data_IF_318413931106
#
_entry.id   IF_318413931106
#
_cell.length_a   1.000
_cell.length_b   1.000
_cell.length_c   1.000
_cell.angle_alpha   90.00
_cell.angle_beta   90.00
_cell.angle_gamma   90.00
#
_symmetry.space_group_name_H-M   'P 1'
#
loop_
_entity.id
_entity.type
_entity.pdbx_description
1 polymer ?
#
# COMPACT_ATOMS: atom_id res chain seq x y z
N UNK A 1 -5.60 -2.08 3.06
CA UNK A 1 -5.23 -2.87 4.19
C UNK A 1 -6.34 -3.73 4.31
N UNK A 2 -6.25 -4.98 3.78
CA UNK A 2 -6.72 -6.39 4.30
C UNK A 2 -6.68 -6.89 5.12
N UNK A 3 -7.10 -7.39 6.41
CA UNK A 3 -7.02 -8.32 7.84
C UNK A 3 -6.99 -9.88 7.19
N UNK A 4 -6.11 -10.82 7.07
CA UNK A 4 -5.63 -12.09 6.57
C UNK A 4 -6.13 -12.41 8.31
N UNK A 5 -7.07 -13.19 8.33
CA UNK A 5 -6.90 -13.65 9.76
C UNK A 5 -6.43 -14.98 9.36
N UNK A 6 -5.34 -15.72 10.30
CA UNK A 6 -4.43 -16.65 10.20
C UNK A 6 -5.62 -18.60 10.46
N UNK A 7 -5.38 -19.52 9.05
CA UNK A 7 -5.81 -20.31 9.50
C UNK A 7 -5.75 -21.21 10.71
N UNK A 8 -6.71 -21.48 11.95
CA UNK A 8 -6.67 -22.31 12.68
C UNK A 8 -7.94 -22.61 12.67
N UNK A 9 -7.91 -23.75 13.96
CA UNK A 9 -9.39 -24.45 14.15
C UNK A 9 -10.52 -23.59 14.63
N UNK A 10 -9.83 -23.00 15.56
CA UNK A 10 -10.36 -21.28 15.69
C UNK A 10 -11.31 -20.41 15.26
N UNK A 11 -10.25 -20.02 14.16
CA UNK A 11 -10.34 -19.04 13.10
C UNK A 11 -10.92 -19.47 11.98
N UNK A 12 -11.57 -21.02 11.64
CA UNK A 12 -12.38 -21.16 10.97
C UNK A 12 -13.92 -21.62 10.94
N UNK A 13 -13.85 -21.30 12.30
CA UNK A 13 -15.46 -21.11 12.98
C UNK A 13 -15.78 -20.14 12.85
N UNK A 14 -15.31 -18.73 12.20
CA UNK A 14 -15.49 -17.43 12.45
C UNK A 14 -16.34 -17.17 10.51
N UNK A 15 -15.83 -18.22 10.00
CA UNK A 15 -16.13 -17.87 8.88
C UNK A 15 -17.88 -17.83 8.82
N UNK A 16 -17.89 -17.11 7.68
CA UNK A 16 -19.69 -16.54 7.68
C UNK A 16 -20.11 -16.03 9.06
N UNK A 17 -19.35 -15.56 10.04
CA UNK A 17 -19.85 -15.01 11.04
C UNK A 17 -19.63 -13.41 11.37
N UNK A 18 -20.16 -12.81 12.06
CA UNK A 18 -19.62 -11.66 12.56
C UNK A 18 -18.66 -11.72 13.42
N UNK A 19 -17.61 -10.44 14.04
CA UNK A 19 -16.81 -10.11 14.13
C UNK A 19 -16.46 -9.13 14.49
N UNK A 20 -16.13 -9.19 15.95
CA UNK A 20 -15.80 -7.61 16.71
C UNK A 20 -14.47 -6.83 15.82
N UNK A 21 -14.36 -5.88 16.14
CA UNK A 21 -13.13 -4.97 15.50
C UNK A 21 -13.16 -4.48 16.29
N UNK A 22 -12.16 -3.81 17.55
CA UNK A 22 -11.64 -3.00 17.95
C UNK A 22 -10.62 -2.03 17.74
N UNK A 23 -10.81 -0.48 17.75
CA UNK A 23 -10.19 0.15 17.51
C UNK A 23 -9.64 1.28 18.45
N UNK A 24 -8.03 0.90 18.79
CA UNK A 24 -7.55 1.53 19.95
C UNK A 24 -7.12 2.90 19.02
N UNK A 25 -6.77 4.13 19.74
CA UNK A 25 -6.42 5.48 19.47
C UNK A 25 -5.43 5.67 19.21
N UNK A 26 -3.94 4.63 19.01
CA UNK A 26 -2.74 3.93 18.80
C UNK A 26 -2.85 3.73 17.13
N UNK A 27 -4.23 3.23 16.60
CA UNK A 27 -3.99 2.59 15.60
C UNK A 27 -3.99 1.04 15.32
N UNK A 28 -3.65 0.29 16.50
CA UNK A 28 -3.69 -0.89 16.53
C UNK A 28 -5.42 -1.77 16.74
N UNK A 29 -5.43 -2.47 16.00
CA UNK A 29 -7.04 -3.07 15.90
C UNK A 29 -6.77 -4.69 16.91
N UNK A 30 -7.91 -5.07 17.17
CA UNK A 30 -8.03 -6.71 17.33
C UNK A 30 -9.00 -6.91 16.85
N UNK A 31 -9.31 -7.76 16.46
CA UNK A 31 -10.54 -8.85 15.74
C UNK A 31 -10.32 -9.95 16.79
N UNK A 32 -11.97 -10.03 16.78
CA UNK A 32 -12.07 -11.05 18.23
C UNK A 32 -13.50 -11.58 17.58
N UNK A 33 -13.69 -12.50 17.90
CA UNK A 33 -14.84 -13.81 17.80
C UNK A 33 -15.23 -14.18 18.91
N UNK A 34 -16.71 -14.10 19.58
CA UNK A 34 -17.34 -13.88 20.68
C UNK A 34 -16.30 -13.70 21.92
N UNK A 35 -15.30 -12.61 21.92
CA UNK A 35 -14.47 -12.14 22.51
C UNK A 35 -13.03 -12.77 22.80
N UNK A 36 -13.10 -13.41 22.14
CA UNK A 36 -11.70 -14.84 22.40
C UNK A 36 -10.99 -13.60 21.15
N UNK A 37 -9.32 -13.60 21.12
CA UNK A 37 -8.64 -12.94 20.09
C UNK A 37 -8.31 -13.71 18.66
N UNK A 38 -8.59 -13.07 17.50
CA UNK A 38 -8.62 -14.06 16.23
C UNK A 38 -6.92 -13.42 16.16
N UNK A 39 -5.97 -14.15 15.74
CA UNK A 39 -4.76 -14.11 14.61
C UNK A 39 -4.75 -13.89 13.52
N UNK A 40 -4.10 -12.63 13.70
CA UNK A 40 -4.21 -11.95 11.62
C UNK A 40 -3.13 -11.55 11.62
N UNK A 41 -2.88 -11.31 10.10
CA UNK A 41 -1.76 -10.41 9.67
C UNK A 41 -2.48 -9.19 8.49
N UNK A 42 -1.39 -8.67 8.36
CA UNK A 42 -2.08 -7.28 7.81
C UNK A 42 -1.59 -7.43 6.05
N UNK A 43 -2.24 -7.54 5.34
CA UNK A 43 -1.83 -7.57 3.80
C UNK A 43 -2.29 -6.00 3.17
N UNK A 44 -1.45 -5.66 2.60
CA UNK A 44 -1.31 -4.36 2.11
C UNK A 44 -1.24 -4.56 0.19
N UNK A 45 -2.30 -4.44 -0.28
CA UNK A 45 -2.70 -4.53 -1.87
C UNK A 45 -1.66 -3.40 -2.70
N UNK A 46 -0.63 -2.39 -1.60
CA UNK A 46 0.27 -1.25 -2.20
C UNK A 46 1.51 -2.24 -2.64
N UNK A 47 1.74 -2.91 -3.34
CA UNK A 47 2.91 -3.28 -3.85
C UNK A 47 4.16 -2.06 -3.82
N UNK A 48 5.16 -2.06 -3.18
CA UNK A 48 6.32 -1.29 -3.59
C UNK A 48 7.55 -2.04 -4.00
N UNK A 49 8.09 -1.47 -4.80
CA UNK A 49 9.45 -1.95 -5.26
C UNK A 49 10.95 -1.98 -4.11
N UNK A 50 11.58 -2.96 -3.26
CA UNK A 50 12.71 -2.45 -2.65
C UNK A 50 13.74 -2.47 -3.47
N UNK A 51 14.02 -1.14 -2.61
CA UNK A 51 15.35 -1.15 -3.21
C UNK A 51 17.04 -1.74 -3.29
N UNK A 52 16.77 -2.95 -2.61
CA UNK A 52 17.42 -4.21 -2.59
C UNK A 52 17.62 -4.73 -3.27
N UNK A 53 16.24 -5.27 -4.13
CA UNK A 53 15.87 -6.24 -5.24
C UNK A 53 16.88 -5.01 -6.52
N UNK A 54 16.55 -3.96 -6.66
CA UNK A 54 17.26 -3.38 -7.94
C UNK A 54 18.60 -3.37 -8.00
N UNK A 55 19.33 -3.27 -6.95
CA UNK A 55 20.71 -3.47 -7.05
C UNK A 55 21.22 -4.69 -7.35
N UNK A 56 20.52 -6.13 -6.60
CA UNK A 56 20.61 -7.28 -6.62
C UNK A 56 20.48 -7.83 -8.14
N UNK A 57 19.35 -7.44 -9.14
CA UNK A 57 18.72 -7.96 -9.96
C UNK A 57 20.16 -7.03 -11.62
N UNK A 58 20.84 -8.02 -11.34
CA UNK A 58 21.40 -7.18 -12.77
C UNK A 58 20.48 -6.37 -14.19
N UNK A 59 19.72 -7.92 -14.27
CA UNK A 59 18.86 -7.83 -15.63
C UNK A 59 17.44 -7.22 -15.69
N UNK A 60 16.80 -7.09 -14.47
CA UNK A 60 15.54 -6.08 -14.29
C UNK A 60 15.37 -4.93 -13.75
N UNK A 61 17.27 -4.33 -13.12
CA UNK A 61 17.20 -3.34 -12.24
C UNK A 61 16.90 -2.45 -12.75
N UNK A 62 16.81 -2.34 -14.25
CA UNK A 62 16.37 -0.83 -15.02
C UNK A 62 15.10 -0.35 -14.81
N UNK A 63 14.36 -1.93 -15.23
CA UNK A 63 13.19 -1.60 -14.89
C UNK A 63 12.09 -2.11 -13.78
N UNK A 64 12.96 -2.54 -13.08
CA UNK A 64 12.23 -2.17 -11.35
C UNK A 64 12.42 -0.53 -11.13
N UNK A 65 13.77 -0.31 -11.20
CA UNK A 65 13.93 1.67 -11.20
C UNK A 65 12.81 2.27 -11.54
N UNK A 66 12.52 1.95 -13.25
CA UNK A 66 11.32 2.79 -13.74
C UNK A 66 10.16 2.49 -12.73
N UNK A 67 9.48 1.16 -12.66
CA UNK A 67 8.51 0.50 -11.55
C UNK A 67 8.44 1.72 -10.36
N UNK A 68 9.93 1.76 -9.70
CA UNK A 68 9.96 2.54 -8.28
C UNK A 68 9.01 3.80 -8.95
N UNK A 69 10.02 4.71 -10.10
CA UNK A 69 9.77 6.25 -10.18
C UNK A 69 8.39 6.46 -10.51
N UNK A 70 7.49 5.49 -11.22
CA UNK A 70 6.12 5.36 -11.19
C UNK A 70 5.50 5.34 -10.11
N UNK A 71 5.86 4.57 -8.95
CA UNK A 71 5.06 4.36 -8.21
C UNK A 71 5.42 5.46 -7.19
N UNK A 72 6.46 6.29 -7.11
CA UNK A 72 7.16 7.58 -6.33
C UNK A 72 5.87 9.03 -6.62
N UNK A 73 5.19 8.88 -8.18
CA UNK A 73 3.96 9.28 -8.22
C UNK A 73 2.54 9.19 -7.72
N UNK A 74 2.47 7.64 -7.60
CA UNK A 74 1.08 7.09 -6.58
C UNK A 74 1.18 7.54 -5.57
N UNK A 75 -0.20 7.85 -5.07
CA UNK A 75 -0.46 8.01 -3.77
C UNK A 75 -1.01 7.14 -2.46
N UNK A 76 -0.37 6.86 -1.88
CA UNK A 76 -0.34 5.83 -1.24
C UNK A 76 -0.60 6.15 0.31
N UNK A 77 -1.83 7.26 -0.21
CA UNK A 77 -2.78 7.87 1.60
C UNK A 77 -3.71 6.28 1.41
N UNK A 78 -3.84 5.77 2.47
CA UNK A 78 -4.66 4.69 2.99
C UNK A 78 -5.90 5.19 3.17
N UNK A 79 -7.22 5.43 2.68
CA UNK A 79 -8.83 5.45 3.51
C UNK A 79 -8.27 5.23 4.99
N UNK A 80 -8.60 6.54 5.83
CA UNK A 80 -8.73 6.45 7.81
C UNK A 80 -10.04 6.47 7.79
N UNK A 81 -10.91 5.64 6.85
CA UNK A 81 -12.22 5.98 7.37
C UNK A 81 -12.86 4.85 8.44
N UNK A 82 -12.60 5.32 9.71
CA UNK A 82 -13.09 4.55 10.63
C UNK A 82 -15.12 4.70 10.47
N UNK A 83 -15.71 3.42 10.67
CA UNK A 83 -17.39 3.50 11.11
C UNK A 83 -17.48 4.45 11.91
N UNK A 84 -18.29 5.62 11.57
CA UNK A 84 -18.21 6.85 12.47
C UNK A 84 -19.66 6.91 13.35
N UNK A 85 -18.95 6.34 14.41
CA UNK A 85 -19.37 6.29 15.74
C UNK A 85 -20.05 7.49 16.27
N UNK A 86 -21.44 8.05 15.45
CA UNK A 86 -22.50 8.88 16.23
C UNK A 86 -22.06 10.35 15.77
N UNK A 87 -21.04 10.63 16.66
CA UNK A 87 -20.93 11.86 16.78
C UNK A 87 -20.14 12.86 16.62
N UNK A 88 -18.43 12.04 15.94
CA UNK A 88 -17.15 12.37 15.56
C UNK A 88 -17.86 12.68 13.98
N UNK A 89 -17.17 14.59 13.53
CA UNK A 89 -17.36 14.84 12.36
C UNK A 89 -16.67 13.59 11.36
N UNK A 90 -17.34 13.09 10.60
CA UNK A 90 -17.33 12.35 9.47
C UNK A 90 -15.64 12.71 8.91
N UNK A 91 -14.77 12.09 9.25
CA UNK A 91 -12.97 12.74 8.33
C UNK A 91 -13.34 12.44 7.26
N UNK A 92 -14.41 12.40 6.28
CA UNK A 92 -14.25 12.36 4.92
C UNK A 92 -14.01 14.00 3.90
N UNK A 93 -12.62 13.47 3.95
CA UNK A 93 -12.12 14.13 2.41
C UNK A 93 -10.54 14.26 3.07
N UNK A 94 -9.46 13.61 2.46
CA UNK A 94 -8.13 13.83 2.78
C UNK A 94 -8.11 15.12 1.49
N UNK A 95 -7.19 15.71 1.88
CA UNK A 95 -6.44 16.76 1.01
C UNK A 95 -6.77 16.63 -0.32
N UNK A 96 -6.22 17.19 -1.22
CA UNK A 96 -6.04 16.53 -2.65
C UNK A 96 -4.30 16.35 -2.52
N UNK A 97 -3.70 15.28 -2.41
CA UNK A 97 -2.54 14.70 -2.39
C UNK A 97 -1.91 15.41 -3.76
N UNK A 98 -1.01 15.57 -4.13
CA UNK A 98 0.44 16.16 -4.94
C UNK A 98 0.21 14.85 -6.09
N UNK A 99 0.07 13.63 -5.81
CA UNK A 99 0.36 12.13 -6.34
C UNK A 99 -1.09 11.95 -6.59
N UNK A 100 -1.03 11.24 -7.82
CA UNK A 100 -1.89 10.38 -8.87
C UNK A 100 -2.25 9.33 -7.81
N UNK A 101 -4.01 9.15 -7.62
CA UNK A 101 -4.50 7.76 -7.68
C UNK A 101 -3.93 6.67 -8.52
N UNK A 102 -4.30 5.37 -7.66
CA UNK A 102 -3.19 3.98 -8.47
C UNK A 102 -3.98 3.82 -9.99
N UNK A 103 -5.39 4.40 -9.94
CA UNK A 103 -6.25 4.04 -11.11
C UNK A 103 -5.87 5.38 -12.40
N UNK A 104 -4.99 5.83 -11.66
CA UNK A 104 -4.98 7.75 -12.72
C UNK A 104 -3.70 7.24 -13.04
N UNK A 105 -2.39 6.36 -12.81
CA UNK A 105 -1.36 6.02 -13.44
C UNK A 105 -2.13 5.93 -14.74
N UNK A 106 -0.62 6.61 -15.64
CA UNK A 106 -0.76 5.73 -17.20
C UNK A 106 0.84 6.00 -17.82
N UNK A 107 0.50 5.54 -19.21
CA UNK A 107 1.53 5.57 -19.93
C UNK A 107 2.34 6.62 -19.49
N UNK A 108 2.04 7.92 -20.23
CA UNK A 108 2.73 9.12 -19.79
C UNK A 108 3.59 9.03 -18.60
N UNK A 109 2.71 8.57 -17.48
CA UNK A 109 3.57 8.25 -16.34
C UNK A 109 5.27 7.58 -16.18
N UNK A 110 4.69 6.33 -17.05
CA UNK A 110 6.10 5.55 -17.20
C UNK A 110 6.88 5.88 -18.20
N UNK A 111 6.70 6.83 -19.46
CA UNK A 111 7.40 7.22 -20.16
C UNK A 111 8.16 8.53 -19.78
N UNK A 112 7.82 8.91 -18.73
CA UNK A 112 7.83 10.44 -17.82
C UNK A 112 9.62 9.90 -17.02
N UNK A 113 8.82 8.63 -16.48
CA UNK A 113 9.57 7.82 -15.48
C UNK A 113 10.98 6.97 -16.13
N UNK A 114 11.31 7.13 -17.56
CA UNK A 114 12.16 6.34 -18.52
C UNK A 114 12.89 7.58 -18.72
N UNK A 115 12.36 8.89 -19.12
CA UNK A 115 13.25 9.69 -19.52
C UNK A 115 13.86 10.40 -18.37
N UNK A 116 13.41 10.77 -17.44
CA UNK A 116 14.02 11.42 -16.14
C UNK A 116 15.18 9.92 -16.14
N UNK A 117 15.32 8.80 -15.66
CA UNK A 117 15.93 7.80 -15.67
C UNK A 117 17.34 7.94 -16.48
N UNK A 118 17.01 7.98 -18.00
CA UNK A 118 18.09 7.91 -18.60
C UNK A 118 18.84 9.63 -18.84
N UNK A 119 18.32 10.71 -18.43
CA UNK A 119 18.09 11.96 -18.39
C UNK A 119 19.54 11.56 -16.71
N UNK A 120 18.95 10.91 -15.76
CA UNK A 120 20.33 11.04 -14.63
C UNK A 120 21.28 9.77 -15.50
N UNK A 121 21.15 8.96 -15.76
CA UNK A 121 22.34 8.19 -16.31
C UNK A 121 23.00 9.09 -17.26
N UNK A 122 22.95 9.67 -18.01
CA UNK A 122 23.54 10.56 -18.66
C UNK A 122 23.87 11.61 -17.99
N UNK A 123 24.15 12.42 -16.86
CA UNK A 123 24.53 12.80 -16.11
C UNK A 123 25.83 12.19 -15.34
N UNK A 124 25.46 11.20 -15.14
CA UNK A 124 26.50 10.07 -14.14
C UNK A 124 27.30 9.55 -15.30
N UNK A 125 27.01 9.37 -16.68
CA UNK A 125 27.96 8.28 -17.39
C UNK A 125 28.48 8.95 -18.46
N UNK A 126 27.47 10.35 -19.13
CA UNK A 126 28.01 10.29 -20.40
C UNK A 126 26.70 10.17 -21.07
N UNK A 127 26.36 11.36 -22.48
CA UNK A 127 26.23 10.60 -23.66
C UNK A 127 26.59 9.59 -24.09
N UNK A 128 26.00 8.18 -24.28
CA UNK A 128 26.11 7.44 -25.06
C UNK A 128 26.68 7.20 -26.59
#
# INVERSE_FOLDING_TARGET
>A
MLYLIEDNEYSRRAIGKYIDVWHYPDGHKELRLNGVLLPYSTYDRLSEVDPVAIVDNKRLGHVLDVARQVQRKRDNNRSQSLPCSGDEPSRRRHAPSINKSQRSLNEDDLLEAMIKLQGSSEAIFGKR
#
